data_IF_104946886505
#
_entry.id   IF_104946886505
#
_cell.length_a   1.000
_cell.length_b   1.000
_cell.length_c   1.000
_cell.angle_alpha   90.00
_cell.angle_beta   90.00
_cell.angle_gamma   90.00
#
_symmetry.space_group_name_H-M   'P 1'
#
loop_
_entity.id
_entity.type
_entity.pdbx_description
1 polymer ?
#
# COMPACT_ATOMS: atom_id res chain seq x y z
N UNK A 1 -10.47 -31.57 -6.14
CA UNK A 1 -9.68 -30.89 -6.38
C UNK A 1 -8.39 -30.63 -5.54
N UNK A 2 -8.29 -30.64 -4.60
CA UNK A 2 -7.27 -30.03 -4.04
C UNK A 2 -6.64 -31.74 -3.48
N UNK A 3 -6.52 -32.59 -3.52
CA UNK A 3 -6.13 -34.30 -3.50
C UNK A 3 -5.45 -34.57 -4.77
N UNK A 4 -6.30 -33.71 -5.72
CA UNK A 4 -6.01 -34.03 -7.16
C UNK A 4 -5.38 -32.76 -7.67
N UNK A 5 -4.71 -32.08 -7.66
CA UNK A 5 -3.96 -31.21 -7.68
C UNK A 5 -2.66 -30.66 -6.65
N UNK A 6 -2.80 -31.80 -5.88
CA UNK A 6 -1.63 -31.92 -4.30
C UNK A 6 -1.19 -30.88 -3.86
N UNK A 7 -2.43 -29.81 -3.76
CA UNK A 7 -2.23 -28.52 -3.59
C UNK A 7 -3.37 -27.65 -2.11
N UNK A 8 -3.07 -26.49 -1.81
CA UNK A 8 -4.32 -26.09 -0.42
C UNK A 8 -4.78 -24.25 -1.10
N UNK A 9 -6.19 -24.41 -1.00
CA UNK A 9 -6.35 -23.25 -0.97
C UNK A 9 -6.14 -22.02 0.22
N UNK A 10 -5.09 -20.99 -0.40
CA UNK A 10 -5.07 -19.93 0.38
C UNK A 10 -5.48 -19.00 0.06
N UNK A 11 -5.82 -17.74 0.83
CA UNK A 11 -6.17 -16.47 0.89
C UNK A 11 -5.29 -15.69 0.12
N UNK A 12 -5.90 -14.95 -1.33
CA UNK A 12 -5.46 -14.66 -2.18
C UNK A 12 -4.26 -13.49 -2.00
N UNK A 13 -4.48 -12.72 -0.85
CA UNK A 13 -3.20 -11.75 -0.69
C UNK A 13 -2.23 -12.15 0.08
N UNK A 14 -2.45 -13.60 0.60
CA UNK A 14 -1.38 -14.07 1.39
C UNK A 14 -0.76 -14.80 -0.49
N UNK A 15 -1.27 -15.50 -1.10
CA UNK A 15 -0.47 -16.22 -2.74
C UNK A 15 -0.19 -14.58 -3.38
N UNK A 16 -0.46 -13.95 -3.34
CA UNK A 16 -0.12 -12.57 -4.02
C UNK A 16 1.57 -12.63 -3.62
N UNK A 17 1.99 -12.90 -2.63
CA UNK A 17 3.56 -12.71 -1.90
C UNK A 17 4.64 -13.79 -1.97
N UNK A 18 3.67 -14.75 -2.43
CA UNK A 18 4.65 -16.01 -3.05
C UNK A 18 4.70 -16.73 -4.59
N UNK A 19 4.36 -15.76 -5.62
CA UNK A 19 3.93 -15.60 -7.26
C UNK A 19 5.22 -14.72 -7.58
N UNK A 20 5.37 -15.02 -8.78
CA UNK A 20 6.41 -14.34 -9.76
C UNK A 20 5.32 -13.16 -9.90
N UNK A 21 6.46 -11.72 -10.54
CA UNK A 21 5.86 -10.51 -10.73
C UNK A 21 4.31 -10.62 -11.78
N UNK A 22 4.77 -11.89 -12.74
CA UNK A 22 4.28 -12.07 -13.63
C UNK A 22 2.90 -12.44 -13.25
N UNK A 23 2.64 -13.71 -12.65
CA UNK A 23 1.70 -14.15 -12.00
C UNK A 23 0.84 -13.27 -11.33
N UNK A 24 1.65 -12.80 -9.95
CA UNK A 24 0.93 -11.67 -9.61
C UNK A 24 0.47 -10.63 -9.95
N UNK A 25 0.76 -10.06 -11.13
CA UNK A 25 0.18 -8.75 -12.08
C UNK A 25 -1.41 -9.47 -12.52
N UNK A 26 -0.97 -10.53 -13.15
CA UNK A 26 -2.77 -11.41 -13.65
C UNK A 26 -3.53 -11.35 -12.69
N UNK A 27 -3.22 -11.92 -11.71
CA UNK A 27 -4.41 -12.36 -10.45
C UNK A 27 -4.58 -11.21 -9.92
N UNK A 28 -3.30 -10.20 -9.52
CA UNK A 28 -4.26 -8.60 -9.55
C UNK A 28 -5.61 -7.92 -10.24
N UNK A 29 -4.94 -8.00 -11.69
CA UNK A 29 -5.92 -7.44 -12.28
C UNK A 29 -7.62 -8.22 -12.48
N UNK A 30 -7.07 -10.05 -12.58
CA UNK A 30 -8.41 -10.76 -12.38
C UNK A 30 -9.27 -10.33 -11.41
N UNK A 31 -8.47 -10.50 -9.99
CA UNK A 31 -9.29 -10.31 -8.26
C UNK A 31 -10.28 -8.88 -8.84
N UNK A 32 -9.47 -7.59 -9.11
CA UNK A 32 -9.96 -6.36 -9.12
C UNK A 32 -11.16 -6.54 -10.10
N UNK A 33 -11.03 -7.07 -11.20
CA UNK A 33 -12.22 -7.05 -12.26
C UNK A 33 -13.62 -8.19 -11.80
N UNK A 34 -13.40 -8.86 -11.18
CA UNK A 34 -14.17 -10.24 -10.90
C UNK A 34 -14.79 -9.50 -9.57
N UNK A 35 -14.30 -8.91 -8.46
CA UNK A 35 -14.91 -8.20 -7.68
C UNK A 35 -15.64 -7.07 -8.09
N UNK A 36 -15.22 -6.22 -8.84
CA UNK A 36 -16.15 -5.08 -9.38
C UNK A 36 -17.38 -5.39 -10.06
N UNK A 37 -16.77 -6.69 -11.05
CA UNK A 37 -18.29 -7.24 -11.48
C UNK A 37 -19.52 -7.50 -10.71
N UNK A 38 -19.09 -8.02 -9.56
CA UNK A 38 -19.75 -8.84 -8.55
C UNK A 38 -20.36 -7.86 -7.50
N UNK A 39 -19.56 -6.41 -7.32
CA UNK A 39 -20.23 -5.64 -7.16
C UNK A 39 -21.36 -4.80 -7.75
N UNK A 40 -21.77 -5.16 -9.32
CA UNK A 40 -22.41 -3.82 -10.10
C UNK A 40 -22.59 -4.47 -10.78
N UNK A 41 -23.86 -5.51 -10.48
CA UNK A 41 -24.60 -6.18 -10.80
C UNK A 41 -25.87 -5.95 -11.30
N UNK A 42 -26.14 -4.52 -10.53
CA UNK A 42 -27.57 -4.09 -10.98
C UNK A 42 -27.00 -2.62 -10.95
N UNK A 43 -27.57 -1.29 -11.64
CA UNK A 43 -27.93 -0.29 -12.08
C UNK A 43 -27.99 1.21 -10.67
N UNK A 44 -26.58 1.67 -10.07
CA UNK A 44 -27.21 2.65 -9.27
C UNK A 44 -27.91 3.32 -9.20
N UNK A 45 -28.87 3.68 -10.29
CA UNK A 45 -29.83 4.66 -10.35
C UNK A 45 -31.07 4.19 -11.09
N UNK A 46 -30.82 2.93 -11.72
CA UNK A 46 -32.60 2.14 -11.45
C UNK A 46 -32.80 0.87 -11.21
N UNK A 47 -31.70 0.50 -10.78
CA UNK A 47 -32.36 -0.51 -9.68
C UNK A 47 -32.06 -1.93 -10.71
N UNK A 48 -32.11 -1.61 -12.05
CA UNK A 48 -32.05 -3.41 -13.30
C UNK A 48 -30.63 -3.49 -13.43
N UNK A 49 -30.84 -4.78 -13.45
CA UNK A 49 -29.25 -5.96 -14.05
C UNK A 49 -28.81 -5.00 -15.57
N UNK A 50 -27.39 -4.71 -14.82
CA UNK A 50 -26.49 -4.26 -15.96
C UNK A 50 -25.49 -5.48 -16.66
N UNK A 51 -25.25 -5.06 -18.05
CA UNK A 51 -24.62 -6.22 -18.90
C UNK A 51 -23.52 -5.89 -19.43
N UNK A 52 -22.46 -6.80 -19.02
CA UNK A 52 -21.03 -7.03 -19.45
C UNK A 52 -21.13 -6.96 -20.70
N UNK A 53 -20.15 -6.26 -21.43
CA UNK A 53 -19.17 -6.46 -22.61
C UNK A 53 -18.82 -7.40 -22.74
N UNK A 54 -18.52 -8.03 -24.30
CA UNK A 54 -17.57 -9.74 -24.39
C UNK A 54 -15.99 -9.07 -23.71
N UNK A 55 -15.31 -8.22 -23.67
CA UNK A 55 -14.13 -7.71 -23.26
C UNK A 55 -13.94 -7.97 -21.57
N UNK A 56 -15.24 -7.98 -21.04
CA UNK A 56 -15.51 -7.52 -19.36
C UNK A 56 -15.08 -6.10 -18.86
N UNK A 57 -14.38 -5.25 -19.74
CA UNK A 57 -14.25 -4.01 -19.68
C UNK A 57 -15.11 -3.06 -19.11
N UNK A 58 -16.48 -3.06 -19.19
CA UNK A 58 -17.02 -2.30 -18.97
C UNK A 58 -19.15 -3.11 -18.65
N UNK A 59 -19.86 -2.36 -17.80
CA UNK A 59 -20.76 -3.05 -17.85
C UNK A 59 -21.81 -1.89 -18.15
N UNK A 60 -23.24 -2.12 -18.80
CA UNK A 60 -23.94 -1.31 -19.30
C UNK A 60 -25.28 -1.42 -19.02
N UNK A 61 -25.98 -0.36 -18.51
CA UNK A 61 -27.42 -0.78 -18.22
C UNK A 61 -28.74 -0.47 -19.19
N UNK A 62 -29.56 -1.52 -19.58
CA UNK A 62 -30.15 -1.53 -20.69
C UNK A 62 -31.52 -0.60 -20.53
N UNK A 63 -31.71 -0.01 -19.64
CA UNK A 63 -32.91 0.76 -19.47
C UNK A 63 -32.59 2.27 -19.31
N UNK A 64 -31.66 2.94 -19.58
CA UNK A 64 -31.27 4.17 -19.06
C UNK A 64 -29.53 4.25 -19.70
N UNK A 65 -29.02 3.48 -20.84
CA UNK A 65 -27.69 3.62 -21.25
C UNK A 65 -26.43 4.14 -20.49
N UNK A 66 -26.34 3.77 -18.79
CA UNK A 66 -25.69 4.69 -18.34
C UNK A 66 -24.42 3.23 -18.34
N UNK A 67 -22.93 3.53 -18.73
CA UNK A 67 -22.26 3.11 -18.56
C UNK A 67 -21.13 2.94 -17.22
N UNK A 68 -21.00 1.54 -17.16
CA UNK A 68 -19.81 1.67 -15.81
C UNK A 68 -18.55 1.15 -16.46
N UNK A 69 -17.73 1.58 -15.86
CA UNK A 69 -15.75 1.30 -15.64
C UNK A 69 -15.47 1.13 -14.11
N UNK A 70 -14.77 -0.35 -14.55
CA UNK A 70 -14.16 -0.45 -13.19
C UNK A 70 -13.37 0.95 -12.64
N UNK A 71 -13.86 0.84 -11.24
CA UNK A 71 -13.33 2.04 -10.49
C UNK A 71 -12.21 1.44 -9.54
N UNK A 72 -11.04 2.43 -9.33
CA UNK A 72 -10.09 2.32 -8.72
C UNK A 72 -9.93 2.97 -7.29
N UNK A 73 -9.92 3.07 -6.58
CA UNK A 73 -9.42 4.55 -5.56
C UNK A 73 -8.43 4.93 -5.57
N UNK A 74 -7.91 6.17 -5.78
CA UNK A 74 -6.55 6.64 -5.25
C UNK A 74 -6.20 6.87 -4.06
N UNK A 75 -5.38 6.35 -4.04
CA UNK A 75 -4.57 5.98 -2.44
C UNK A 75 -3.22 6.53 -2.33
N UNK A 76 -2.71 7.60 -1.44
CA UNK A 76 -1.38 8.00 -1.37
C UNK A 76 -0.34 6.99 -0.62
N UNK A 77 0.52 6.32 -0.74
CA UNK A 77 1.61 6.02 -0.02
C UNK A 77 3.04 6.72 0.18
N UNK A 78 3.09 6.94 1.52
CA UNK A 78 4.27 8.13 1.99
C UNK A 78 5.65 7.80 2.63
N UNK A 79 6.65 7.41 2.18
CA UNK A 79 7.86 7.40 3.01
C UNK A 79 8.10 8.75 3.93
N UNK A 80 7.91 9.16 5.14
CA UNK A 80 8.34 10.38 5.71
C UNK A 80 9.96 10.23 6.18
N UNK A 81 10.36 11.54 5.50
CA UNK A 81 11.93 11.04 5.89
C UNK A 81 12.46 12.64 6.83
N UNK A 82 13.58 12.43 7.89
CA UNK A 82 13.76 13.95 8.43
C UNK A 82 15.02 14.08 8.01
N UNK A 83 15.75 13.03 6.84
CA UNK A 83 16.88 13.33 6.18
C UNK A 83 17.80 12.45 6.88
N UNK A 84 17.68 11.79 7.95
CA UNK A 84 18.48 10.77 8.75
C UNK A 84 18.00 9.20 8.92
N UNK A 85 16.84 9.60 9.32
CA UNK A 85 15.98 8.66 9.52
C UNK A 85 14.53 8.78 8.67
N UNK A 86 13.92 7.30 8.57
CA UNK A 86 12.70 7.56 7.91
C UNK A 86 11.52 6.88 9.25
N UNK A 87 10.24 7.53 9.05
CA UNK A 87 9.15 7.03 9.64
C UNK A 87 8.54 5.78 9.25
N UNK A 88 8.17 5.01 10.11
CA UNK A 88 7.15 3.98 9.45
C UNK A 88 6.24 3.39 11.29
N UNK A 89 5.25 3.15 9.98
CA UNK A 89 4.41 2.81 11.37
C UNK A 89 3.29 1.54 10.88
N UNK A 90 2.31 1.03 11.99
CA UNK A 90 1.52 -0.44 11.88
C UNK A 90 0.16 0.19 12.50
N UNK A 91 -0.42 -0.39 11.54
CA UNK A 91 -2.28 -0.51 12.23
C UNK A 91 -2.01 -1.96 12.80
N UNK A 92 -3.23 -1.83 13.56
CA UNK A 92 -3.75 -3.35 14.90
C UNK A 92 -3.61 -4.49 13.70
N UNK A 93 -4.43 -4.14 12.71
CA UNK A 93 -4.44 -5.56 11.64
C UNK A 93 -3.40 -5.93 10.88
N UNK A 94 -2.33 -5.07 11.11
CA UNK A 94 -0.65 -5.73 10.69
C UNK A 94 -0.44 -7.22 11.23
N UNK A 95 0.35 -7.99 10.75
CA UNK A 95 1.12 -9.10 11.34
C UNK A 95 1.78 -8.36 12.41
N UNK A 96 2.38 -8.85 13.50
CA UNK A 96 2.90 -8.34 14.55
C UNK A 96 4.31 -8.46 13.73
N UNK A 97 5.20 -7.21 14.45
CA UNK A 97 6.61 -6.76 13.96
C UNK A 97 6.75 -5.70 12.64
N UNK A 98 5.49 -6.15 11.78
CA UNK A 98 5.55 -4.98 10.44
C UNK A 98 5.24 -3.91 10.47
N UNK A 99 5.95 -3.10 9.97
CA UNK A 99 5.67 -1.83 9.60
C UNK A 99 6.08 -1.75 8.24
N UNK A 100 5.05 -0.31 8.00
CA UNK A 100 5.13 0.23 6.73
C UNK A 100 5.38 1.70 6.84
N UNK A 101 5.47 2.77 5.50
CA UNK A 101 4.74 3.87 4.89
C UNK A 101 3.45 4.12 5.64
N UNK A 102 3.44 5.10 5.48
CA UNK A 102 2.03 5.61 5.47
C UNK A 102 0.88 5.72 4.51
N UNK A 103 -0.28 5.33 4.54
CA UNK A 103 -1.04 5.51 3.52
C UNK A 103 -2.46 5.99 3.75
N UNK A 104 -2.93 6.66 2.46
CA UNK A 104 -4.62 6.93 2.88
C UNK A 104 -4.99 7.49 1.72
N UNK A 105 -6.61 7.31 1.68
CA UNK A 105 -7.22 7.78 0.58
C UNK A 105 -7.15 9.10 0.31
N UNK A 106 -6.92 9.16 -1.02
CA UNK A 106 -7.20 10.79 -1.52
C UNK A 106 -8.81 11.07 -1.59
N UNK A 107 -9.43 12.13 -0.73
CA UNK A 107 -10.60 12.81 -0.95
C UNK A 107 -11.15 13.82 -1.88
N UNK A 108 -12.32 13.64 -2.12
CA UNK A 108 -12.78 14.51 -3.20
C UNK A 108 -12.53 15.92 -3.48
N UNK A 109 -11.41 16.37 -4.71
CA UNK A 109 -11.20 17.68 -4.41
C UNK A 109 -9.62 18.07 -3.98
N UNK A 110 -9.20 16.78 -3.78
CA UNK A 110 -7.64 16.89 -3.35
C UNK A 110 -6.85 16.54 -4.21
N UNK A 111 -5.55 17.29 -4.44
CA UNK A 111 -4.77 16.86 -5.07
C UNK A 111 -3.83 15.67 -4.60
N UNK A 112 -2.96 14.48 -5.30
CA UNK A 112 -2.00 13.90 -3.97
C UNK A 112 -1.49 14.70 -3.35
N UNK A 113 -0.77 15.99 -3.72
CA UNK A 113 0.22 16.38 -2.78
C UNK A 113 -0.55 16.83 -1.53
N UNK A 114 -1.78 17.28 -1.47
CA UNK A 114 -2.83 17.91 -0.65
C UNK A 114 -3.12 16.42 0.27
N UNK A 115 -3.83 15.49 0.17
CA UNK A 115 -3.56 13.95 0.44
C UNK A 115 -2.70 13.60 1.81
N UNK A 116 -1.59 13.72 0.60
CA UNK A 116 -0.23 13.63 1.70
C UNK A 116 0.09 14.18 2.60
N UNK A 117 -0.03 15.52 2.70
CA UNK A 117 0.06 16.81 3.47
C UNK A 117 -1.21 16.13 5.13
N UNK A 118 -2.40 16.04 4.17
CA UNK A 118 -3.26 15.52 5.30
C UNK A 118 -3.35 13.89 6.21
N UNK A 119 -2.58 13.40 5.80
CA UNK A 119 -2.46 11.87 5.86
C UNK A 119 -1.47 12.22 7.13
N UNK A 120 -0.89 12.84 6.08
CA UNK A 120 0.75 12.60 7.51
C UNK A 120 0.72 13.60 9.02
N UNK A 121 -0.25 14.98 8.42
CA UNK A 121 -0.70 15.84 9.80
C UNK A 121 -1.71 14.35 10.54
N UNK A 122 -2.67 14.13 9.81
CA UNK A 122 -3.73 13.46 10.82
C UNK A 122 -3.05 12.04 11.48
N UNK A 123 -2.53 10.93 10.88
CA UNK A 123 -1.96 10.02 11.26
C UNK A 123 -0.28 10.65 12.47
N UNK A 124 0.16 11.01 12.02
CA UNK A 124 1.61 11.25 12.93
C UNK A 124 1.68 13.09 13.40
N UNK A 125 0.94 13.96 13.20
CA UNK A 125 0.82 15.19 13.64
C UNK A 125 2.35 15.77 13.01
N UNK A 126 2.55 15.69 11.47
CA UNK A 126 3.97 16.15 11.23
C UNK A 126 3.39 17.21 9.86
N UNK A 127 4.01 18.25 9.82
CA UNK A 127 4.16 18.75 8.72
C UNK A 127 5.22 18.83 7.51
N UNK A 128 4.68 18.24 6.30
CA UNK A 128 5.60 17.53 5.21
C UNK A 128 5.88 18.89 4.19
N UNK A 129 7.57 19.72 4.49
CA UNK A 129 8.17 20.24 3.83
C UNK A 129 8.18 19.94 2.28
N UNK A 130 8.47 19.06 1.87
CA UNK A 130 8.81 18.79 0.28
C UNK A 130 8.44 17.23 -0.02
N UNK A 131 7.80 17.15 -1.15
CA UNK A 131 7.53 15.63 -1.96
C UNK A 131 8.29 14.97 -3.18
N UNK A 132 8.00 13.82 -2.97
CA UNK A 132 8.93 13.75 -4.92
C UNK A 132 7.86 12.43 -4.96
N UNK A 133 7.11 12.52 -5.97
CA UNK A 133 7.03 11.19 -6.75
C UNK A 133 7.51 10.21 -7.27
N UNK A 134 7.64 8.56 -7.06
CA UNK A 134 8.80 8.15 -7.18
C UNK A 134 7.62 6.75 -8.29
N UNK A 135 6.66 6.13 -7.69
CA UNK A 135 6.48 5.05 -8.24
C UNK A 135 4.90 5.23 -8.00
N UNK A 136 3.99 4.18 -9.14
CA UNK A 136 2.73 3.71 -8.65
C UNK A 136 2.29 2.39 -8.70
N UNK A 137 1.59 1.37 -8.23
CA UNK A 137 1.30 0.26 -8.07
C UNK A 137 -0.27 0.30 -8.03
N UNK A 138 -0.75 -0.80 -9.09
CA UNK A 138 -2.22 -0.93 -8.41
C UNK A 138 -2.27 -2.03 -7.63
N UNK A 139 -3.13 -2.05 -6.67
CA UNK A 139 -3.11 -2.91 -5.46
C UNK A 139 -4.72 -3.27 -5.45
N UNK A 140 -4.79 -4.80 -5.64
CA UNK A 140 -6.14 -5.86 -6.17
C UNK A 140 -7.19 -5.57 -4.72
N UNK A 141 -6.93 -5.09 -3.53
CA UNK A 141 -7.65 -5.28 -2.03
C UNK A 141 -8.23 -4.33 -1.63
N UNK A 142 -9.68 -4.24 -0.44
CA UNK A 142 -10.73 -4.98 -1.23
C UNK A 142 -11.33 -4.98 -2.58
N UNK A 143 -11.32 -3.93 -3.37
CA UNK A 143 -12.00 -3.57 -4.46
C UNK A 143 -11.39 -3.00 -5.34
N UNK A 144 -9.83 -3.03 -5.35
CA UNK A 144 -8.90 -2.40 -5.88
C UNK A 144 -8.85 -0.77 -5.71
N UNK A 145 -7.19 -0.88 -5.47
CA UNK A 145 -6.88 1.05 -5.39
C UNK A 145 -5.72 1.07 -6.59
N UNK A 146 -5.15 2.20 -7.07
CA UNK A 146 -3.87 2.84 -7.70
C UNK A 146 -3.22 3.53 -6.18
N UNK A 147 -2.09 3.15 -5.83
CA UNK A 147 -0.96 3.32 -4.88
C UNK A 147 -0.39 4.29 -5.36
N UNK A 148 -0.41 5.29 -5.13
CA UNK A 148 0.87 6.66 -5.43
C UNK A 148 1.69 6.71 -4.17
N UNK A 149 3.05 6.24 -5.02
CA UNK A 149 3.80 6.31 -3.95
C UNK A 149 4.93 7.63 -3.62
N UNK A 150 5.31 8.39 -2.70
CA UNK A 150 5.77 9.66 -2.58
C UNK A 150 6.39 9.34 -1.63
N UNK A 151 8.11 9.91 -1.64
CA UNK A 151 8.55 10.61 -0.44
C UNK A 151 8.45 11.74 -0.57
N UNK A 152 8.69 11.61 1.15
CA UNK A 152 8.24 12.69 1.85
C UNK A 152 9.58 13.44 2.92
N UNK A 153 9.73 15.09 3.24
CA UNK A 153 10.46 15.69 3.96
C UNK A 153 9.76 16.01 4.91
N UNK A 154 10.49 16.30 6.59
CA UNK A 154 10.18 16.84 7.07
C UNK A 154 10.74 18.09 7.62
N UNK A 155 11.09 19.32 8.24
CA UNK A 155 11.83 20.31 8.80
C UNK A 155 12.56 19.71 9.67
N UNK A 156 14.26 19.59 9.43
CA UNK A 156 14.88 19.53 10.72
C UNK A 156 14.25 20.38 11.81
N UNK A 157 14.91 19.17 13.55
CA UNK A 157 13.96 19.86 14.37
C UNK A 157 12.20 19.96 14.85
N UNK A 158 11.25 19.89 13.26
CA UNK A 158 9.85 19.15 13.14
C UNK A 158 9.98 17.62 13.72
N UNK A 159 10.79 16.78 14.08
CA UNK A 159 10.28 15.40 14.46
C UNK A 159 9.79 14.93 15.70
N UNK A 160 8.88 15.83 16.24
CA UNK A 160 7.70 15.22 17.18
C UNK A 160 6.70 14.50 16.72
N UNK A 161 6.27 13.27 16.94
CA UNK A 161 5.32 12.63 16.25
C UNK A 161 4.47 12.36 17.37
N UNK A 162 2.76 12.80 16.95
CA UNK A 162 1.71 12.63 17.78
C UNK A 162 1.05 11.61 16.57
N UNK A 163 1.11 10.59 17.37
CA UNK A 163 0.09 9.03 16.72
C UNK A 163 -0.93 9.45 17.05
N UNK A 164 -2.56 9.26 15.74
CA UNK A 164 -3.72 9.12 15.91
C UNK A 164 -3.99 7.55 16.55
N UNK A 165 -3.88 7.66 17.79
CA UNK A 165 -4.24 5.31 18.27
C UNK A 165 -5.82 5.12 17.78
N UNK A 166 -6.08 5.78 17.24
CA UNK A 166 -7.76 5.63 16.19
C UNK A 166 -7.76 4.70 15.13
N UNK A 167 -6.50 4.84 14.27
CA UNK A 167 -5.79 4.40 13.06
C UNK A 167 -4.43 3.73 13.19
N UNK A 168 -3.87 4.15 13.95
CA UNK A 168 -2.71 3.23 14.24
C UNK A 168 -2.39 2.90 15.60
N UNK A 169 -1.29 1.49 15.40
CA UNK A 169 -1.17 1.00 16.65
C UNK A 169 0.22 1.55 17.04
N UNK A 170 0.96 2.18 15.93
CA UNK A 170 2.42 2.82 16.58
C UNK A 170 2.96 3.42 15.63
N UNK A 171 3.79 4.79 15.73
CA UNK A 171 4.69 5.03 14.65
C UNK A 171 6.31 5.59 15.11
N UNK A 172 7.10 5.36 14.57
CA UNK A 172 8.31 5.53 15.18
C UNK A 172 9.51 5.95 13.91
N UNK A 173 10.30 6.60 14.71
CA UNK A 173 11.36 7.09 13.08
C UNK A 173 12.68 5.99 13.52
N UNK A 174 12.98 5.00 12.63
CA UNK A 174 13.85 4.12 12.28
C UNK A 174 15.33 4.75 11.69
N UNK A 175 16.34 4.20 11.88
CA UNK A 175 17.48 4.78 11.69
C UNK A 175 17.95 4.14 10.21
N UNK A 176 18.69 4.66 9.65
CA UNK A 176 19.20 4.15 8.22
C UNK A 176 19.77 2.28 8.32
N UNK A 177 20.11 2.22 9.53
CA UNK A 177 20.99 1.13 9.43
C UNK A 177 19.83 -0.10 10.20
N UNK A 178 18.94 0.88 10.99
CA UNK A 178 17.73 -0.61 11.54
C UNK A 178 17.39 -0.99 9.74
N UNK A 179 16.53 0.00 9.40
CA UNK A 179 16.16 -0.40 7.72
C UNK A 179 16.58 -0.91 6.77
N UNK A 180 17.76 -0.87 6.75
CA UNK A 180 18.83 -2.02 5.60
C UNK A 180 19.49 -3.16 6.42
N UNK A 181 19.34 -2.98 7.71
CA UNK A 181 19.49 -4.69 8.61
C UNK A 181 18.27 -5.32 8.38
N UNK A 182 16.76 -4.59 8.12
CA UNK A 182 15.16 -5.42 8.09
C UNK A 182 15.55 -5.46 6.61
N UNK A 183 16.07 -4.99 5.43
CA UNK A 183 15.77 -5.48 4.07
C UNK A 183 16.62 -6.87 3.93
N UNK A 184 17.98 -6.70 4.41
CA UNK A 184 18.94 -7.76 4.48
C UNK A 184 18.66 -9.23 4.72
N UNK A 185 17.35 -9.19 5.79
CA UNK A 185 16.77 -9.84 6.61
C UNK A 185 16.29 -11.49 5.78
N UNK A 186 16.57 -12.62 5.74
CA UNK A 186 16.38 -13.81 5.20
C UNK A 186 15.57 -14.55 6.66
N UNK A 187 14.62 -15.58 6.12
CA UNK A 187 13.98 -16.39 6.91
C UNK A 187 12.48 -15.99 7.99
N UNK A 188 11.88 -16.51 8.81
CA UNK A 188 10.58 -16.55 9.13
C UNK A 188 10.37 -15.26 10.46
N UNK A 189 9.39 -14.59 10.21
CA UNK A 189 9.45 -13.53 11.54
C UNK A 189 8.54 -14.35 12.65
N UNK A 190 9.35 -14.77 12.92
CA UNK A 190 8.69 -16.04 14.30
C UNK A 190 9.22 -14.66 15.63
N UNK A 191 8.00 -15.02 16.90
CA UNK A 191 8.09 -14.74 18.07
C UNK A 191 9.26 -14.95 18.78
N UNK A 192 10.29 -14.04 19.31
CA UNK A 192 10.86 -14.28 20.03
C UNK A 192 11.22 -14.95 21.25
N UNK A 193 12.29 -15.73 22.25
CA UNK A 193 11.98 -16.38 23.45
C UNK A 193 11.82 -15.04 24.50
N UNK A 194 12.17 -13.80 23.96
CA UNK A 194 11.42 -12.75 25.34
C UNK A 194 10.01 -12.05 25.10
N UNK A 195 9.03 -13.11 23.96
CA UNK A 195 7.94 -12.86 23.85
C UNK A 195 7.48 -11.62 22.38
N UNK A 196 8.88 -10.80 21.94
CA UNK A 196 8.57 -9.62 21.24
C UNK A 196 8.77 -10.56 19.09
N UNK A 197 8.31 -9.59 19.33
CA UNK A 197 8.44 -9.59 17.12
C UNK A 197 9.68 -9.02 16.99
N UNK A 198 10.64 -9.81 16.13
CA UNK A 198 11.52 -8.84 15.06
C UNK A 198 10.73 -7.84 14.32
N UNK A 199 11.26 -6.31 14.35
CA UNK A 199 11.00 -5.10 13.13
C UNK A 199 11.19 -5.97 11.99
N UNK A 200 10.22 -5.88 11.31
CA UNK A 200 10.31 -6.30 9.47
C UNK A 200 9.24 -5.49 8.43
N UNK A 201 9.71 -5.53 7.68
CA UNK A 201 8.64 -4.79 6.28
C UNK A 201 7.98 -5.38 5.39
N UNK A 202 7.27 -4.28 4.94
CA UNK A 202 6.32 -5.54 3.59
C UNK A 202 7.24 -5.93 3.02
N UNK A 203 6.72 -6.98 2.39
CA UNK A 203 6.69 -8.36 1.33
C UNK A 203 7.65 -7.69 -0.15
N UNK A 204 8.23 -7.88 -0.78
CA UNK A 204 9.11 -7.27 -1.74
C UNK A 204 8.35 -6.72 -2.77
N UNK A 205 6.84 -7.37 -3.04
CA UNK A 205 6.47 -7.10 -4.40
C UNK A 205 4.84 -5.84 -3.86
N UNK A 206 5.44 -5.36 -2.60
CA UNK A 206 4.41 -4.54 -1.89
C UNK A 206 5.20 -2.80 -2.47
N UNK A 207 4.69 -2.25 -3.12
CA UNK A 207 5.09 -0.65 -3.67
C UNK A 207 5.65 0.01 -1.86
N UNK A 208 5.09 -0.17 -1.08
CA UNK A 208 5.80 0.14 0.29
C UNK A 208 7.44 -0.52 0.74
N UNK A 209 7.92 -1.68 0.01
CA UNK A 209 8.82 -2.17 0.05
C UNK A 209 10.00 -1.64 -0.87
N UNK A 210 9.13 -1.20 -2.27
CA UNK A 210 10.31 -0.50 -3.13
C UNK A 210 10.41 1.19 -2.62
N UNK A 211 9.47 1.49 -2.09
CA UNK A 211 9.65 2.86 -1.85
C UNK A 211 10.80 3.27 -0.67
N UNK A 212 10.47 2.16 0.28
CA UNK A 212 11.80 2.04 1.62
C UNK A 212 13.08 1.60 1.16
N UNK A 213 13.02 0.68 0.25
CA UNK A 213 14.43 0.04 -0.39
C UNK A 213 15.33 1.60 -1.03
N UNK A 214 14.29 1.91 -1.66
CA UNK A 214 14.80 3.11 -2.64
C UNK A 214 15.54 4.13 -1.66
N UNK A 215 14.70 4.66 -0.55
CA UNK A 215 15.33 5.43 0.40
C UNK A 215 16.70 5.08 1.22
N UNK A 216 16.90 3.96 1.22
CA UNK A 216 18.09 2.79 1.49
C UNK A 216 19.28 3.42 0.58
N UNK A 217 19.02 3.09 -0.85
CA UNK A 217 20.16 3.08 -2.08
C UNK A 217 20.43 4.62 -2.11
N UNK A 218 19.47 5.37 -2.65
CA UNK A 218 19.39 6.81 -2.30
C UNK A 218 20.58 7.72 -1.36
N UNK A 219 20.22 7.39 0.22
CA UNK A 219 21.04 7.62 1.15
C UNK A 219 23.25 7.11 0.68
N UNK A 220 23.14 5.99 -0.01
CA UNK A 220 24.61 5.33 -0.14
C UNK A 220 24.94 6.12 -1.37
N UNK A 221 24.23 6.41 -2.44
CA UNK A 221 24.45 7.17 -3.22
C UNK A 221 25.47 8.34 -2.87
N UNK A 222 24.32 9.53 -2.16
CA UNK A 222 24.76 10.82 -1.47
C UNK A 222 25.76 10.66 -0.62
N UNK A 223 26.40 9.75 0.12
CA UNK A 223 27.60 9.53 0.22
C UNK A 223 28.76 9.26 -0.55
N UNK A 224 28.97 8.84 -1.34
CA UNK A 224 30.05 8.54 -1.96
C UNK A 224 30.69 10.10 -2.72
N UNK A 225 32.09 10.01 -2.72
CA UNK A 225 32.45 11.43 -3.29
C UNK A 225 32.39 11.48 -4.40
N UNK A 226 32.14 12.73 -5.27
CA UNK A 226 32.33 12.42 -6.67
C UNK A 226 33.25 12.79 -7.20
#
# INVERSE_FOLDING_TARGET
>A
METELKGSFIELRKALFQLNARDASLLSTAQALLRWHDAHQFCSRSGQPTKKNVAGSKRVCPSNNIIYYPQMAPVVITLVSDGTRCLLARQSSFPKGMYSALAGFCDIGESVEETIRREVAEEVGLEVESLQYYASQHWPFPSGSLMIACHATVKPGQTEIQVNLRELETAAWFSHDDVATALKRKGPYTQQQNGTFPFWLPPKLAISHQLIKEWVEKQICSSLPA
#
